data_IF_444795002227
#
_entry.id   IF_444795002227
#
_cell.length_a   1.000
_cell.length_b   1.000
_cell.length_c   1.000
_cell.angle_alpha   90.00
_cell.angle_beta   90.00
_cell.angle_gamma   90.00
#
_symmetry.space_group_name_H-M   'P 1'
#
loop_
_entity.id
_entity.type
_entity.pdbx_description
1 polymer ?
#
# COMPACT_ATOMS: atom_id res chain seq x y z
N UNK A 1 8.85 -8.21 -6.16
CA UNK A 1 7.82 -6.77 -6.91
C UNK A 1 7.70 -7.52 -8.38
N UNK A 2 9.06 -8.12 -9.34
CA UNK A 2 8.80 -7.64 -10.64
C UNK A 2 8.36 -9.36 -10.86
N UNK A 3 8.45 -10.15 -10.48
CA UNK A 3 7.49 -11.41 -10.57
C UNK A 3 5.98 -11.17 -10.22
N UNK A 4 5.57 -10.45 -9.39
CA UNK A 4 4.24 -10.58 -9.19
C UNK A 4 3.68 -9.39 -9.86
N UNK A 5 4.16 -8.00 -10.44
CA UNK A 5 3.80 -7.16 -11.65
C UNK A 5 3.61 -8.13 -12.76
N UNK A 6 4.75 -9.24 -13.01
CA UNK A 6 4.55 -10.18 -14.52
C UNK A 6 3.05 -11.30 -14.29
N UNK A 7 3.21 -11.14 -13.19
CA UNK A 7 1.84 -12.44 -12.72
C UNK A 7 0.59 -11.73 -13.00
N UNK A 8 0.54 -10.31 -12.96
CA UNK A 8 -0.59 -9.65 -12.89
C UNK A 8 -0.38 -9.17 -14.21
N UNK A 9 -0.71 -9.69 -15.37
CA UNK A 9 -0.11 -9.32 -16.52
C UNK A 9 0.24 -7.65 -16.95
N UNK A 10 1.51 -7.22 -16.07
CA UNK A 10 1.99 -6.41 -16.19
C UNK A 10 0.87 -4.65 -15.49
N UNK A 11 -0.38 -5.54 -15.16
CA UNK A 11 -1.14 -3.95 -14.55
C UNK A 11 -0.48 -3.01 -13.46
N UNK A 12 -0.46 -1.55 -13.95
CA UNK A 12 0.44 -0.72 -13.44
C UNK A 12 0.09 -0.59 -12.49
N UNK A 13 -0.17 -0.81 -11.50
CA UNK A 13 -0.93 -0.51 -10.18
C UNK A 13 0.27 -1.53 -8.83
N UNK A 14 0.85 -2.80 -9.91
CA UNK A 14 1.55 -3.68 -8.90
C UNK A 14 3.27 -3.18 -9.74
N UNK A 15 2.89 -2.38 -10.07
CA UNK A 15 4.60 -1.78 -11.06
C UNK A 15 5.36 -1.58 -9.87
N UNK A 16 6.78 -2.01 -10.00
CA UNK A 16 7.65 -1.87 -8.90
C UNK A 16 8.06 -0.74 -9.14
N UNK A 17 9.12 0.46 -7.78
CA UNK A 17 9.44 1.37 -7.85
C UNK A 17 10.67 1.56 -9.15
N UNK A 18 10.77 2.49 -9.52
CA UNK A 18 12.43 2.74 -10.55
C UNK A 18 13.60 2.99 -9.25
N UNK A 19 13.49 3.35 -8.57
CA UNK A 19 14.41 3.36 -6.97
C UNK A 19 15.07 1.39 -7.05
N UNK A 20 13.78 0.61 -6.68
CA UNK A 20 14.09 -0.75 -6.50
C UNK A 20 14.48 -1.32 -7.08
N UNK A 21 14.34 -1.22 -8.90
CA UNK A 21 14.88 -1.24 -10.36
C UNK A 21 16.42 -1.25 -10.35
N UNK A 22 16.64 0.09 -9.90
CA UNK A 22 17.99 0.14 -9.90
C UNK A 22 18.54 -0.34 -8.86
N UNK A 23 18.41 -0.65 -7.89
CA UNK A 23 18.87 -0.66 -6.72
C UNK A 23 19.27 -2.51 -7.13
N UNK A 24 18.43 -3.46 -7.97
CA UNK A 24 18.53 -4.73 -8.13
C UNK A 24 19.65 -4.65 -9.23
N UNK A 25 19.42 -4.06 -10.27
CA UNK A 25 20.41 -3.50 -11.49
C UNK A 25 22.23 -3.14 -10.91
N UNK A 26 22.46 -2.08 -9.57
CA UNK A 26 23.23 -2.14 -9.03
C UNK A 26 23.71 -3.44 -8.42
N UNK A 27 23.09 -4.42 -8.20
CA UNK A 27 23.40 -5.63 -7.18
C UNK A 27 23.17 -5.55 -5.87
N UNK A 28 22.35 -4.11 -5.44
CA UNK A 28 22.00 -3.45 -3.93
C UNK A 28 21.33 -4.61 -3.68
N UNK A 29 21.02 -5.91 -3.36
CA UNK A 29 20.09 -6.70 -2.55
C UNK A 29 19.91 -6.88 -1.23
N UNK A 30 20.41 -6.14 -0.48
CA UNK A 30 20.20 -5.66 1.10
C UNK A 30 21.47 -6.21 1.91
N UNK A 31 20.50 -6.46 2.65
CA UNK A 31 21.96 -7.45 3.83
C UNK A 31 22.59 -8.55 3.04
N UNK A 32 21.55 -9.46 2.29
CA UNK A 32 22.32 -10.46 1.50
C UNK A 32 23.83 -10.01 0.34
N UNK A 33 23.94 -8.89 0.16
CA UNK A 33 25.45 -8.25 -0.59
C UNK A 33 25.84 -7.30 0.04
N UNK A 34 25.09 -7.21 1.35
CA UNK A 34 25.72 -6.47 2.45
C UNK A 34 25.39 -5.07 2.10
N UNK A 35 24.51 -4.67 0.94
CA UNK A 35 24.28 -3.01 0.49
C UNK A 35 22.92 -3.13 0.10
N UNK A 36 22.14 -2.17 0.10
CA UNK A 36 20.34 -2.51 -0.39
C UNK A 36 20.22 -0.69 0.00
N UNK A 37 18.98 -0.12 0.48
CA UNK A 37 18.49 1.25 0.73
C UNK A 37 19.71 1.26 1.74
N UNK A 38 19.98 0.77 3.20
CA UNK A 38 20.99 0.66 3.30
C UNK A 38 22.39 0.45 3.44
N UNK A 39 23.59 1.04 3.61
CA UNK A 39 24.88 0.19 3.68
C UNK A 39 24.96 -0.68 4.87
N UNK A 40 25.25 -2.14 4.56
CA UNK A 40 25.46 -2.82 6.07
C UNK A 40 26.56 -3.22 6.21
N UNK A 41 27.82 -3.25 5.76
CA UNK A 41 29.15 -3.05 5.62
C UNK A 41 29.81 -2.41 6.49
N UNK A 42 28.99 -1.13 7.09
CA UNK A 42 29.72 -0.65 8.24
C UNK A 42 29.06 -0.95 9.31
N UNK A 43 30.08 -1.49 10.50
CA UNK A 43 29.50 -1.54 11.98
C UNK A 43 29.06 -0.23 12.63
N UNK A 44 28.96 0.88 12.63
CA UNK A 44 28.66 1.96 12.44
C UNK A 44 26.72 1.72 12.81
N UNK A 45 26.39 1.69 13.43
CA UNK A 45 24.63 1.58 14.03
C UNK A 45 24.28 2.50 13.42
N UNK A 46 23.54 3.20 11.99
CA UNK A 46 23.12 4.28 11.81
C UNK A 46 22.32 4.87 12.77
N UNK A 47 22.81 5.67 13.35
CA UNK A 47 21.96 6.41 14.63
C UNK A 47 21.35 7.47 13.70
N UNK A 48 19.86 6.70 13.20
CA UNK A 48 19.13 7.93 12.18
C UNK A 48 18.57 8.41 13.53
N UNK A 49 18.84 9.92 13.59
CA UNK A 49 18.45 10.98 14.43
C UNK A 49 17.58 11.15 13.70
N UNK A 50 15.89 10.81 14.33
CA UNK A 50 14.98 10.21 14.52
C UNK A 50 14.16 11.59 14.97
N UNK A 51 14.13 12.49 14.65
CA UNK A 51 13.20 14.00 14.96
C UNK A 51 12.14 13.15 13.92
N UNK A 52 11.25 12.45 14.08
CA UNK A 52 9.89 12.07 13.78
C UNK A 52 9.16 13.82 13.12
N UNK A 53 8.99 13.56 11.87
CA UNK A 53 8.08 14.87 11.46
C UNK A 53 6.88 14.39 11.28
N UNK A 54 5.78 14.17 12.62
CA UNK A 54 4.78 13.50 12.91
C UNK A 54 3.87 13.95 11.37
N UNK A 55 4.02 15.40 11.23
CA UNK A 55 2.47 15.54 9.96
C UNK A 55 3.41 14.48 8.98
N UNK A 56 4.58 14.90 8.60
CA UNK A 56 4.99 13.74 7.46
C UNK A 56 4.87 12.55 7.33
N UNK A 57 4.55 11.35 8.62
CA UNK A 57 4.70 10.44 8.90
C UNK A 57 3.58 10.04 8.64
N UNK A 58 2.10 11.02 9.54
CA UNK A 58 0.69 10.94 9.21
C UNK A 58 0.67 10.37 8.19
N UNK A 59 0.95 11.94 7.04
CA UNK A 59 0.16 11.55 5.68
C UNK A 59 1.32 10.27 5.03
N UNK A 60 2.11 9.95 5.05
CA UNK A 60 2.63 8.68 4.46
C UNK A 60 1.78 7.45 4.81
N UNK A 61 1.47 7.57 6.30
CA UNK A 61 0.74 6.12 7.14
C UNK A 61 -1.25 6.37 6.27
N UNK A 62 -1.47 7.65 6.03
CA UNK A 62 -3.05 7.33 5.79
C UNK A 62 -2.86 7.09 3.94
N UNK A 63 -1.94 7.82 3.50
CA UNK A 63 -1.80 7.02 1.92
C UNK A 63 -1.62 5.51 1.80
N UNK A 64 -1.18 5.19 2.24
CA UNK A 64 -0.86 3.96 2.75
C UNK A 64 -1.60 2.81 3.36
N UNK A 65 -2.62 3.76 4.12
CA UNK A 65 -3.71 2.79 4.45
C UNK A 65 -4.61 2.89 3.48
N UNK A 66 -5.28 4.32 2.79
CA UNK A 66 -6.47 4.12 1.97
C UNK A 66 -5.95 3.41 0.52
N UNK A 67 -4.64 3.18 0.06
CA UNK A 67 -4.33 2.20 -0.71
C UNK A 67 -4.85 0.62 -0.48
N UNK A 68 -4.41 0.45 0.96
CA UNK A 68 -4.70 -1.15 1.40
C UNK A 68 -6.34 -1.55 1.53
N UNK A 69 -6.65 -0.76 1.87
CA UNK A 69 -8.11 -0.51 1.79
C UNK A 69 -8.61 -0.37 0.44
N UNK A 70 -8.17 0.05 -0.59
CA UNK A 70 -8.88 0.37 -1.90
C UNK A 70 -8.22 -1.45 -2.68
N UNK A 71 -7.38 -1.69 -2.08
CA UNK A 71 -6.93 -3.28 -2.46
C UNK A 71 -7.79 -3.80 -2.24
N UNK A 72 -8.50 -4.08 -0.72
CA UNK A 72 -9.17 -5.15 -0.09
C UNK A 72 -10.77 -4.84 -0.52
N UNK A 73 -11.33 -3.88 -0.78
CA UNK A 73 -12.19 -3.36 -1.48
C UNK A 73 -12.53 -3.73 -3.08
N UNK A 74 -11.56 -3.90 -3.53
CA UNK A 74 -11.16 -4.48 -5.31
C UNK A 74 -11.08 -5.87 -5.16
N UNK A 75 -10.63 -6.41 -4.44
CA UNK A 75 -10.42 -7.94 -3.99
C UNK A 75 -11.94 -8.87 -4.08
N UNK A 76 -12.59 -7.83 -2.99
CA UNK A 76 -14.42 -8.06 -3.29
C UNK A 76 -14.69 -7.79 -4.01
N UNK A 77 -15.23 -6.77 -4.86
CA UNK A 77 -15.11 -6.39 -6.21
C UNK A 77 -15.16 -7.30 -7.30
N UNK A 78 -14.17 -7.86 -7.40
CA UNK A 78 -13.40 -9.17 -8.18
C UNK A 78 -14.05 -10.31 -8.01
N UNK A 79 -14.84 -10.93 -6.71
CA UNK A 79 -15.24 -11.51 -6.48
C UNK A 79 -13.98 -12.64 -5.78
N UNK A 80 -13.03 -12.48 -5.64
CA UNK A 80 -11.77 -13.30 -5.44
C UNK A 80 -12.09 -13.57 -3.85
N UNK A 81 -12.85 -13.10 -2.46
CA UNK A 81 -13.37 -13.78 -1.67
C UNK A 81 -14.42 -12.61 -1.20
N UNK A 82 -14.98 -13.09 -0.18
CA UNK A 82 -16.02 -12.05 1.14
C UNK A 82 -15.31 -11.22 1.38
N UNK A 83 -16.18 -9.70 1.91
CA UNK A 83 -15.69 -8.78 3.08
C UNK A 83 -15.41 -9.47 4.45
N UNK A 84 -16.03 -10.72 5.00
CA UNK A 84 -15.54 -11.63 5.78
C UNK A 84 -14.27 -11.95 5.21
N UNK A 85 -13.87 -13.01 4.51
CA UNK A 85 -12.44 -13.58 4.45
C UNK A 85 -11.03 -12.43 4.28
N UNK A 86 -11.45 -11.13 3.55
CA UNK A 86 -10.48 -10.17 3.25
C UNK A 86 -10.35 -10.15 5.23
N UNK A 87 -11.10 -9.73 6.01
CA UNK A 87 -10.55 -8.95 7.49
C UNK A 87 -9.77 -10.34 7.54
N UNK A 88 -9.87 -11.42 7.90
CA UNK A 88 -10.17 -12.78 8.61
C UNK A 88 -8.71 -12.30 8.26
N UNK A 89 -7.78 -12.69 6.21
CA UNK A 89 -7.12 -12.36 6.33
C UNK A 89 -6.15 -11.64 6.79
N UNK A 90 -6.32 -10.21 6.92
CA UNK A 90 -5.64 -9.02 7.53
C UNK A 90 -5.36 -9.43 8.73
N UNK A 91 -6.26 -9.66 9.73
CA UNK A 91 -6.24 -10.10 11.35
C UNK A 91 -5.40 -11.21 11.54
N UNK A 92 -4.95 -12.05 11.11
CA UNK A 92 -4.60 -13.64 11.20
C UNK A 92 -3.51 -13.93 10.32
N UNK A 93 -3.43 -13.48 8.96
CA UNK A 93 -2.70 -13.52 8.25
C UNK A 93 -1.05 -12.37 7.71
N UNK A 94 -1.51 -11.43 8.44
CA UNK A 94 -0.77 -10.53 8.74
C UNK A 94 -0.32 -9.44 10.09
N UNK A 95 -1.31 -10.27 10.42
CA UNK A 95 -1.08 -9.68 11.92
C UNK A 95 -1.46 -8.22 12.37
N UNK A 96 -2.75 -7.49 11.38
CA UNK A 96 -2.97 -5.82 10.96
C UNK A 96 -4.05 -6.30 12.77
N UNK A 97 -4.04 -4.60 13.02
CA UNK A 97 -4.73 -4.37 14.59
C UNK A 97 -6.28 -5.07 13.94
N UNK A 98 -6.50 -3.96 13.30
CA UNK A 98 -8.04 -4.68 12.07
C UNK A 98 -8.63 -4.84 11.04
N UNK A 99 -9.34 -5.22 10.59
CA UNK A 99 -9.73 -5.34 9.30
C UNK A 99 -9.52 -4.24 8.71
N UNK A 100 -9.22 -4.44 7.45
CA UNK A 100 -9.21 -3.17 6.47
C UNK A 100 -10.67 -2.20 6.20
N UNK A 101 -11.36 -3.52 5.70
CA UNK A 101 -12.65 -2.59 5.37
C UNK A 101 -13.52 -2.03 6.41
N UNK A 102 -13.08 -2.53 7.92
CA UNK A 102 -13.87 -2.55 9.00
C UNK A 102 -12.98 -0.48 9.53
N UNK A 103 -11.49 -0.30 8.95
CA UNK A 103 -10.98 0.62 9.07
C UNK A 103 -11.28 1.57 8.39
N UNK A 104 -11.94 1.18 7.06
CA UNK A 104 -12.66 2.51 6.04
C UNK A 104 -13.60 2.72 6.74
N UNK A 105 -14.53 2.28 7.89
CA UNK A 105 -15.47 2.31 7.85
C UNK A 105 -15.59 3.63 9.44
N UNK A 106 -14.39 3.32 9.69
CA UNK A 106 -14.56 4.01 11.03
C UNK A 106 -13.82 5.22 10.26
N UNK A 107 -12.82 5.39 9.11
CA UNK A 107 -12.09 6.62 9.10
C UNK A 107 -13.58 7.62 8.22
N UNK A 108 -14.26 6.95 7.50
CA UNK A 108 -15.76 7.20 6.83
C UNK A 108 -15.17 7.25 5.48
N UNK A 109 -16.39 5.74 4.25
CA UNK A 109 -15.85 5.46 2.93
C UNK A 109 -15.92 6.92 2.41
N UNK A 110 -16.46 7.90 2.63
CA UNK A 110 -16.40 9.38 1.79
C UNK A 110 -15.02 10.26 1.79
N UNK A 111 -14.59 9.82 3.16
CA UNK A 111 -13.03 10.33 3.47
C UNK A 111 -12.06 9.17 3.12
N UNK A 112 -12.07 8.24 2.47
CA UNK A 112 -11.14 7.08 1.61
C UNK A 112 -11.03 7.46 0.55
N UNK A 113 -12.51 7.54 0.04
CA UNK A 113 -12.49 7.93 -1.22
C UNK A 113 -11.99 9.75 -1.92
N UNK A 114 -12.56 9.86 -1.09
CA UNK A 114 -11.73 11.78 -1.30
C UNK A 114 -10.22 11.69 -1.13
N UNK A 115 -9.72 10.85 -0.62
CA UNK A 115 -8.37 10.99 -0.50
C UNK A 115 -7.56 9.73 -1.56
N UNK A 116 -8.26 9.13 -1.82
CA UNK A 116 -7.61 8.72 -3.31
C UNK A 116 -7.91 8.97 -4.18
N UNK A 117 -9.11 9.96 -4.57
CA UNK A 117 -9.32 10.98 -5.91
C UNK A 117 -8.65 12.54 -5.89
N UNK A 118 -7.93 12.91 -4.74
CA UNK A 118 -6.94 13.35 -4.48
C UNK A 118 -5.30 13.29 -4.93
N UNK A 119 -5.14 11.84 -4.85
CA UNK A 119 -4.29 11.54 -4.92
C UNK A 119 -3.76 10.39 -6.46
N UNK A 120 -5.58 10.56 -7.20
CA UNK A 120 -5.18 10.17 -8.38
C UNK A 120 -5.05 11.71 -9.43
N UNK A 121 -5.63 12.20 -8.81
CA UNK A 121 -5.64 14.03 -9.62
C UNK A 121 -4.14 14.29 -9.81
N UNK A 122 -3.59 13.95 -8.49
CA UNK A 122 -2.24 14.50 -8.35
C UNK A 122 -1.01 13.86 -9.15
N UNK A 123 -1.53 12.30 -9.39
CA UNK A 123 -0.79 11.54 -9.57
C UNK A 123 -0.88 10.79 -11.06
N UNK A 124 -2.00 10.68 -11.47
CA UNK A 124 -2.66 10.14 -12.45
C UNK A 124 -2.08 8.08 -12.39
N UNK A 125 -1.75 8.12 -11.32
CA UNK A 125 -1.56 6.52 -11.44
C UNK A 125 -2.44 5.84 -10.82
N UNK A 126 -2.67 4.41 -11.59
CA UNK A 126 -3.63 3.45 -11.46
C UNK A 126 -3.74 3.00 -10.03
N UNK A 127 -2.79 3.08 -9.55
CA UNK A 127 -3.25 2.66 -8.00
C UNK A 127 -3.95 2.83 -7.27
N UNK A 128 -4.35 4.49 -7.82
CA UNK A 128 -5.11 5.26 -6.51
C UNK A 128 -6.44 5.62 -7.25
N UNK A 129 -6.64 4.92 -8.44
CA UNK A 129 -8.28 4.82 -8.98
C UNK A 129 -9.06 3.65 -7.69
N UNK A 130 -10.05 4.72 -7.44
CA UNK A 130 -11.17 3.92 -6.28
C UNK A 130 -11.90 2.77 -6.83
N UNK A 131 -11.87 2.37 -6.13
CA UNK A 131 -12.35 0.66 -6.76
C UNK A 131 -14.10 1.28 -6.49
N UNK A 132 -14.65 0.19 -7.42
CA UNK A 132 -16.22 0.60 -7.45
C UNK A 132 -16.63 0.50 -6.37
N UNK A 133 -16.67 -0.69 -5.89
CA UNK A 133 -17.06 -1.29 -4.51
C UNK A 133 -17.36 -0.29 -3.50
N UNK A 134 -15.87 0.63 -3.09
CA UNK A 134 -16.26 1.56 -2.31
C UNK A 134 -17.02 2.93 -2.91
N UNK A 135 -17.54 3.03 -3.91
CA UNK A 135 -18.63 4.21 -4.12
C UNK A 135 -19.61 3.60 -4.54
N UNK A 136 -19.93 2.03 -4.70
CA UNK A 136 -21.35 1.81 -4.68
C UNK A 136 -22.00 1.40 -3.26
N UNK A 137 -21.27 1.78 -2.29
CA UNK A 137 -21.68 1.51 -0.74
C UNK A 137 -22.06 2.95 -0.38
N UNK A 138 -21.21 4.24 -0.75
CA UNK A 138 -21.90 5.29 -0.47
C UNK A 138 -22.59 5.82 -1.35
N UNK A 139 -23.29 5.15 -2.25
CA UNK A 139 -24.09 5.55 -3.29
C UNK A 139 -25.56 5.13 -2.54
N UNK A 140 -25.67 3.95 -2.03
CA UNK A 140 -26.91 3.33 -1.37
C UNK A 140 -27.11 3.90 -0.10
N UNK A 141 -26.44 4.61 0.93
CA UNK A 141 -26.66 4.98 1.49
C UNK A 141 -27.12 6.85 1.74
#
# INVERSE_FOLDING_TARGET
TQSVWQSFWYDDRYKPSFSQKKLVEAGYLGKKSGRGFYDYRSKETLVVNTEVDETLASYIFKRILVMLINEAADTVQTGICSEQDVELAMLYGTNYPKGLLQWAEEIGLEEVIYQLDGLYDRYHEARYRVSPYLRDRVSIL
#
